data_IF_186311940186
#
_entry.id   IF_186311940186
#
_cell.length_a   1.000
_cell.length_b   1.000
_cell.length_c   1.000
_cell.angle_alpha   90.00
_cell.angle_beta   90.00
_cell.angle_gamma   90.00
#
_symmetry.space_group_name_H-M   'P 1'
#
loop_
_entity.id
_entity.type
_entity.pdbx_description
1 polymer ?
#
# COMPACT_ATOMS: atom_id res chain seq x y z
N UNK A 1 -3.36 -1.76 10.03
CA UNK A 1 -1.97 -2.16 11.01
C UNK A 1 -1.82 -0.70 11.17
N UNK A 2 -2.19 -0.15 12.20
CA UNK A 2 -1.83 1.05 12.37
C UNK A 2 -0.69 1.09 13.45
N UNK A 3 0.35 2.27 13.01
CA UNK A 3 1.57 2.18 12.78
C UNK A 3 2.37 3.59 14.30
N UNK A 4 1.67 3.91 14.02
CA UNK A 4 1.44 5.80 15.09
C UNK A 4 1.11 4.63 16.55
N UNK A 5 1.74 4.71 17.73
CA UNK A 5 1.35 4.00 18.65
C UNK A 5 0.44 5.07 19.64
N UNK A 6 0.46 5.90 19.30
CA UNK A 6 -1.17 7.19 19.54
C UNK A 6 -2.43 7.00 18.91
N UNK A 7 -2.45 6.03 17.59
CA UNK A 7 -3.41 5.70 16.81
C UNK A 7 -4.15 4.74 17.65
N UNK A 8 -5.96 4.46 17.09
CA UNK A 8 -6.65 4.13 17.13
C UNK A 8 -6.13 2.71 16.76
N UNK A 9 -6.22 1.74 18.08
CA UNK A 9 -5.72 0.05 17.72
C UNK A 9 -4.33 0.12 17.14
N UNK A 10 -3.45 0.78 17.50
CA UNK A 10 -2.10 0.59 17.08
C UNK A 10 -1.17 -0.29 17.49
N UNK A 11 -0.37 -0.98 16.61
CA UNK A 11 0.31 -2.22 16.41
C UNK A 11 1.54 -1.85 15.90
N UNK A 12 2.35 -1.00 16.39
CA UNK A 12 3.63 0.12 16.19
C UNK A 12 4.61 -0.99 15.84
N UNK A 13 4.95 -2.56 17.02
CA UNK A 13 5.48 -3.25 16.62
C UNK A 13 5.43 -4.54 15.09
N UNK A 14 4.21 -4.26 14.59
CA UNK A 14 4.52 -5.29 13.69
C UNK A 14 4.52 -4.18 12.16
N UNK A 15 4.77 -3.12 12.66
CA UNK A 15 5.39 -2.05 11.60
C UNK A 15 7.09 -2.18 11.50
N UNK A 16 7.53 -1.80 12.61
CA UNK A 16 8.84 -2.55 13.67
C UNK A 16 9.18 -3.59 12.06
N UNK A 17 8.33 -4.71 12.67
CA UNK A 17 9.18 -6.12 12.40
C UNK A 17 9.28 -6.33 11.20
N UNK A 18 7.99 -5.67 9.73
CA UNK A 18 7.96 -5.56 8.84
C UNK A 18 8.95 -4.25 8.16
N UNK A 19 9.84 -3.95 8.99
CA UNK A 19 10.66 -2.62 8.65
C UNK A 19 10.29 -1.74 7.78
N UNK A 20 9.27 -0.86 8.21
CA UNK A 20 8.77 0.65 7.79
C UNK A 20 9.02 1.24 8.31
N UNK A 21 10.44 1.95 7.59
CA UNK A 21 10.66 3.14 7.88
C UNK A 21 10.17 4.89 7.31
N UNK A 22 9.44 4.60 6.57
CA UNK A 22 8.46 5.87 6.10
C UNK A 22 7.08 5.96 5.93
N UNK A 23 6.33 6.48 6.20
CA UNK A 23 4.98 6.76 5.59
C UNK A 23 4.43 7.44 4.45
N UNK A 24 3.96 7.13 4.02
CA UNK A 24 3.14 5.37 3.58
C UNK A 24 4.35 5.02 3.20
N UNK A 25 3.81 3.29 3.85
CA UNK A 25 4.84 2.10 3.10
C UNK A 25 3.65 1.19 2.47
N UNK A 26 3.40 0.77 1.37
CA UNK A 26 3.05 -0.59 0.56
C UNK A 26 3.32 -1.40 0.48
N UNK A 27 3.37 -2.55 0.56
CA UNK A 27 3.42 -4.07 0.13
C UNK A 27 2.69 -5.01 -0.49
N UNK A 28 2.89 -5.02 -1.77
CA UNK A 28 1.87 -4.99 -2.83
C UNK A 28 2.32 -6.59 -3.90
N UNK A 29 1.59 -7.58 -3.77
CA UNK A 29 2.72 -8.50 -5.18
C UNK A 29 3.50 -9.03 -4.75
N UNK A 30 4.13 -8.87 -3.57
CA UNK A 30 5.82 -9.11 -3.70
C UNK A 30 6.69 -7.94 -3.58
N UNK A 31 6.15 -6.70 -4.16
CA UNK A 31 6.92 -5.48 -4.18
C UNK A 31 6.60 -4.94 -2.91
N UNK A 32 7.88 -3.93 -2.72
CA UNK A 32 7.96 -2.88 -1.63
C UNK A 32 7.71 -1.30 -2.20
N UNK A 33 6.87 -0.04 -1.85
CA UNK A 33 7.34 1.33 -2.48
C UNK A 33 6.96 1.70 -1.13
N UNK A 34 7.66 2.83 -1.01
CA UNK A 34 7.41 3.72 0.32
C UNK A 34 6.93 5.23 -0.44
N UNK A 35 6.03 6.22 0.62
CA UNK A 35 5.65 7.22 -0.25
C UNK A 35 4.50 6.78 -0.95
N UNK A 36 3.51 8.56 -1.18
CA UNK A 36 2.42 8.66 -1.71
C UNK A 36 2.41 7.93 -3.14
N UNK A 37 1.21 7.21 -3.58
CA UNK A 37 1.53 6.77 -4.91
C UNK A 37 -0.18 6.87 -5.66
N UNK A 38 0.09 7.39 -6.99
CA UNK A 38 -1.27 7.69 -7.91
C UNK A 38 -2.36 6.44 -7.53
N UNK A 39 -3.41 6.34 -8.28
CA UNK A 39 -4.25 5.56 -8.13
C UNK A 39 -3.85 4.52 -9.39
N UNK A 40 -3.40 5.46 -10.52
CA UNK A 40 -2.81 4.24 -11.86
C UNK A 40 -1.32 3.32 -11.13
N UNK A 41 -0.41 4.52 -10.35
CA UNK A 41 0.44 3.36 -9.82
C UNK A 41 0.42 1.95 -9.39
N UNK A 42 -1.29 2.29 -8.06
CA UNK A 42 -1.37 1.30 -7.53
C UNK A 42 -2.04 0.32 -8.00
N UNK A 43 -2.81 0.70 -8.93
CA UNK A 43 -3.38 -0.49 -10.09
C UNK A 43 -2.28 -1.28 -10.57
N UNK A 44 -1.04 -0.33 -11.26
CA UNK A 44 -0.07 -1.05 -11.33
C UNK A 44 0.15 -2.28 -10.81
N UNK A 45 0.75 -1.94 -9.34
CA UNK A 45 1.48 -2.54 -8.37
C UNK A 45 0.69 -3.75 -7.72
N UNK A 46 -0.35 -3.31 -7.85
CA UNK A 46 -1.42 -4.77 -7.21
C UNK A 46 -2.76 -5.65 -8.52
N UNK A 47 -1.66 -5.38 -10.11
CA UNK A 47 -2.57 -5.49 -11.10
C UNK A 47 -3.92 -5.63 -11.13
N UNK A 48 -4.62 -4.86 -10.46
CA UNK A 48 -6.23 -4.33 -10.70
C UNK A 48 -6.58 -4.07 -11.69
N UNK A 49 -7.39 -3.82 -12.85
CA UNK A 49 -7.62 -3.33 -13.88
C UNK A 49 -9.10 -2.67 -13.59
N UNK A 50 -9.08 -1.71 -14.25
CA UNK A 50 -10.69 -0.51 -13.88
C UNK A 50 -11.13 -1.41 -14.98
N UNK A 51 -12.70 -1.18 -14.28
CA UNK A 51 -13.79 -2.05 -15.42
C UNK A 51 -14.17 -1.53 -16.87
N UNK A 52 -13.50 -0.35 -16.90
CA UNK A 52 -13.68 0.47 -17.44
C UNK A 52 -13.16 0.39 -19.07
N UNK A 53 -12.14 -0.61 -19.42
CA UNK A 53 -10.82 -1.36 -19.82
C UNK A 53 -11.46 -2.07 -20.76
N UNK A 54 -12.63 -2.55 -20.40
CA UNK A 54 -13.57 -3.89 -21.00
C UNK A 54 -14.25 -3.84 -22.41
N UNK A 55 -14.61 -2.64 -22.66
CA UNK A 55 -15.38 -2.11 -23.66
C UNK A 55 -14.63 -1.27 -24.38
N UNK A 56 -13.92 -1.32 -24.66
CA UNK A 56 -12.92 -0.75 -26.26
C UNK A 56 -12.54 -1.65 -27.20
N UNK A 57 -13.44 -2.83 -27.80
CA UNK A 57 -13.20 -3.43 -29.13
C UNK A 57 -14.05 -3.38 -29.90
#
# INVERSE_FOLDING_TARGET
MECDPKGAGARPELCRQAGVKAYPTWVLGGERREGVLSLDQLAELSRFRYASESGKR
#
